data_IF_512858317460
#
_entry.id   IF_512858317460
#
_cell.length_a   1.000
_cell.length_b   1.000
_cell.length_c   1.000
_cell.angle_alpha   90.00
_cell.angle_beta   90.00
_cell.angle_gamma   90.00
#
_symmetry.space_group_name_H-M   'P 1'
#
loop_
_entity.id
_entity.type
_entity.pdbx_description
1 polymer ?
#
# COMPACT_ATOMS: atom_id res chain seq x y z
N UNK A 1 2.39 9.86 -18.31
CA UNK A 1 3.47 10.07 -17.23
C UNK A 1 4.65 10.70 -17.13
N UNK A 2 4.50 11.43 -16.17
CA UNK A 2 5.65 12.93 -16.19
C UNK A 2 6.80 12.54 -15.51
N UNK A 3 8.04 13.03 -15.80
CA UNK A 3 9.56 12.95 -14.94
C UNK A 3 9.69 12.79 -13.32
N UNK A 4 8.33 13.92 -12.64
CA UNK A 4 8.35 13.08 -11.11
C UNK A 4 8.05 11.68 -10.96
N UNK A 5 6.95 11.30 -11.87
CA UNK A 5 6.28 10.12 -10.95
C UNK A 5 7.69 9.12 -11.91
N UNK A 6 8.46 8.84 -12.82
CA UNK A 6 9.58 8.36 -13.28
C UNK A 6 10.35 8.02 -11.66
N UNK A 7 11.15 9.78 -11.44
CA UNK A 7 11.63 9.83 -10.47
C UNK A 7 11.39 8.95 -9.24
N UNK A 8 10.19 9.07 -8.68
CA UNK A 8 9.56 8.45 -7.36
C UNK A 8 9.30 7.05 -7.50
N UNK A 9 9.33 6.38 -8.79
CA UNK A 9 9.22 5.24 -8.67
C UNK A 9 11.31 4.12 -8.50
N UNK A 10 11.78 5.11 -9.00
CA UNK A 10 13.06 4.74 -9.03
C UNK A 10 13.70 4.62 -7.51
N UNK A 11 13.14 5.87 -7.25
CA UNK A 11 13.56 5.79 -5.47
C UNK A 11 12.63 5.01 -4.26
N UNK A 12 11.52 4.28 -5.23
CA UNK A 12 10.30 3.32 -4.53
C UNK A 12 11.38 2.18 -4.55
N UNK A 13 12.07 1.42 -5.73
CA UNK A 13 12.59 0.39 -6.34
C UNK A 13 13.67 0.66 -5.25
N UNK A 14 15.02 1.34 -5.04
CA UNK A 14 15.91 1.83 -4.29
C UNK A 14 15.79 1.71 -3.24
N UNK A 15 14.78 2.30 -2.16
CA UNK A 15 14.67 2.29 -0.99
C UNK A 15 14.07 1.30 -0.27
N UNK A 16 13.72 0.23 -1.24
CA UNK A 16 12.38 -0.39 -1.34
C UNK A 16 10.69 -0.39 -0.82
N UNK A 17 10.53 -1.07 -0.97
CA UNK A 17 8.89 -0.66 -0.31
C UNK A 17 8.85 -0.54 1.01
N UNK A 18 7.88 0.05 1.42
CA UNK A 18 8.00 0.18 3.40
C UNK A 18 6.80 -0.48 3.85
N UNK A 19 6.24 -1.63 2.62
CA UNK A 19 5.39 -1.89 3.40
C UNK A 19 5.83 -3.76 3.05
N UNK A 20 5.51 -4.61 3.54
CA UNK A 20 6.19 -6.08 3.02
C UNK A 20 4.79 -7.11 2.45
N UNK A 21 3.94 -5.92 1.91
CA UNK A 21 3.29 -6.45 0.65
C UNK A 21 2.58 -5.06 -0.44
N UNK A 22 2.39 -5.43 -0.90
CA UNK A 22 1.95 -4.56 -2.30
C UNK A 22 1.10 -3.69 -2.42
N UNK A 23 1.55 -2.42 -1.91
CA UNK A 23 0.87 -1.02 -1.43
C UNK A 23 1.48 0.36 -1.93
N UNK A 24 0.84 0.94 -1.86
CA UNK A 24 0.41 2.48 -2.15
C UNK A 24 -0.14 3.44 -1.63
N UNK A 25 0.40 4.62 -0.71
CA UNK A 25 -0.29 5.45 -0.06
C UNK A 25 -0.70 7.10 -0.86
N UNK A 26 -1.62 7.17 -1.17
CA UNK A 26 -1.90 8.45 -1.82
C UNK A 26 -3.16 9.58 -1.31
N UNK A 27 -2.74 10.41 -1.37
CA UNK A 27 -3.08 11.63 -0.88
C UNK A 27 -4.29 12.09 -1.68
N UNK A 28 -5.51 12.63 -1.54
CA UNK A 28 -6.62 13.11 -2.62
C UNK A 28 -6.94 14.30 -2.27
N UNK A 29 -7.68 15.60 -2.92
CA UNK A 29 -7.95 16.32 -2.65
C UNK A 29 -9.08 16.36 -1.48
N UNK A 30 -9.27 17.26 -0.29
CA UNK A 30 -10.13 17.17 0.90
C UNK A 30 -9.57 16.69 2.04
N UNK A 31 -8.15 16.39 2.02
CA UNK A 31 -7.83 15.48 2.98
C UNK A 31 -8.43 14.29 3.18
N UNK A 32 -8.01 13.40 1.77
CA UNK A 32 -8.60 12.11 2.18
C UNK A 32 -7.07 11.16 1.45
N UNK A 33 -7.37 10.03 2.53
CA UNK A 33 -5.55 9.97 2.62
C UNK A 33 -6.27 7.85 2.53
N UNK A 34 -5.55 7.53 1.55
CA UNK A 34 -6.37 6.15 1.25
C UNK A 34 -4.56 5.10 1.00
N UNK A 35 -4.93 4.38 1.67
CA UNK A 35 -3.70 3.36 1.74
C UNK A 35 -4.37 2.27 0.78
N UNK A 36 -3.98 2.20 -0.15
CA UNK A 36 -4.17 1.06 -1.55
C UNK A 36 -3.42 -0.44 -0.91
N UNK A 37 -3.96 -1.39 -1.35
CA UNK A 37 -3.27 -2.36 -1.30
C UNK A 37 -3.47 -3.37 -2.50
N UNK A 38 -2.33 -3.25 -3.23
CA UNK A 38 -2.18 -4.21 -4.48
C UNK A 38 -3.17 -5.34 -4.16
N UNK A 39 -3.81 -5.91 -5.27
CA UNK A 39 -4.69 -7.46 -5.38
C UNK A 39 -4.07 -8.27 -4.89
N UNK A 40 -4.17 -8.59 -3.77
CA UNK A 40 -3.88 -9.76 -2.97
C UNK A 40 -5.14 -10.45 -3.27
N UNK A 41 -5.67 -11.30 -3.94
CA UNK A 41 -6.33 -12.39 -3.82
C UNK A 41 -6.33 -12.58 -1.84
N UNK A 42 -6.97 -12.12 -1.17
CA UNK A 42 -7.47 -12.71 -0.09
C UNK A 42 -8.19 -13.83 -0.02
N UNK A 43 -7.62 -14.73 0.02
CA UNK A 43 -8.44 -16.12 -0.14
C UNK A 43 -8.04 -17.20 -0.88
N UNK A 44 -6.50 -17.16 -1.58
CA UNK A 44 -5.87 -18.31 -1.45
C UNK A 44 -4.96 -18.29 -0.63
N UNK A 45 -5.11 -19.76 0.01
CA UNK A 45 -4.47 -20.11 1.45
C UNK A 45 -3.19 -20.08 2.19
N UNK A 46 -2.12 -19.53 0.68
CA UNK A 46 -0.91 -19.27 1.31
C UNK A 46 -0.91 -17.24 1.42
N UNK A 47 -1.77 -16.99 1.04
CA UNK A 47 -2.15 -15.40 1.45
C UNK A 47 -3.24 -15.18 2.46
N UNK A 48 -3.63 -15.90 3.35
CA UNK A 48 -4.39 -15.83 4.50
C UNK A 48 -3.80 -16.37 5.99
N UNK A 49 -3.85 -15.79 6.70
CA UNK A 49 -4.19 -14.32 7.14
C UNK A 49 -3.44 -13.26 6.71
N UNK A 50 -3.73 -12.10 6.62
CA UNK A 50 -2.87 -10.68 5.75
C UNK A 50 -1.95 -10.81 6.86
N UNK A 51 -0.92 -9.62 6.44
CA UNK A 51 0.46 -9.29 7.29
C UNK A 51 -0.15 -9.18 8.59
N UNK A 52 0.21 -9.16 10.36
CA UNK A 52 -0.08 -8.92 10.82
C UNK A 52 0.00 -7.26 11.19
N UNK A 53 0.91 -6.60 10.37
CA UNK A 53 0.75 -5.00 10.43
C UNK A 53 -0.16 -4.70 9.11
N UNK A 54 -0.52 -5.18 8.27
CA UNK A 54 -2.02 -4.57 7.50
C UNK A 54 -2.88 -5.05 8.65
N UNK A 55 -3.40 -6.00 9.11
CA UNK A 55 -4.61 -6.47 9.92
C UNK A 55 -4.42 -5.35 11.00
N UNK A 56 -3.45 -4.71 11.75
CA UNK A 56 -3.42 -3.60 12.50
C UNK A 56 -4.26 -2.38 12.07
N UNK A 57 -3.54 -1.88 10.71
CA UNK A 57 -3.98 -0.79 10.08
C UNK A 57 -5.31 -0.59 9.78
N UNK A 58 -6.06 -1.88 9.67
CA UNK A 58 -7.46 -2.48 9.19
C UNK A 58 -8.29 -2.06 10.42
N UNK A 59 -7.76 -2.54 11.36
CA UNK A 59 -8.75 -2.44 12.70
C UNK A 59 -8.78 -1.34 12.96
N UNK A 60 -8.02 -0.32 12.71
CA UNK A 60 -7.13 1.10 13.41
C UNK A 60 -8.29 1.78 12.25
N UNK A 61 -8.71 1.56 11.00
CA UNK A 61 -9.54 2.34 10.17
C UNK A 61 -10.95 2.14 11.28
N UNK A 62 -11.69 3.80 11.00
CA UNK A 62 -12.90 3.81 11.19
C UNK A 62 -13.44 3.97 10.38
N UNK A 63 -13.03 4.16 9.00
CA UNK A 63 -14.11 4.36 7.95
C UNK A 63 -14.62 3.10 6.89
#
# INVERSE_FOLDING_TARGET
>A
MGLLNRIKMLWQAAVGSSYSWPALDITLPGERYLHLVGSIHMGTRDMSPPPARLLKKIRQADA
#
